data_IF_684406367518
#
_entry.id   IF_684406367518
#
_cell.length_a   1.000
_cell.length_b   1.000
_cell.length_c   1.000
_cell.angle_alpha   90.00
_cell.angle_beta   90.00
_cell.angle_gamma   90.00
#
_symmetry.space_group_name_H-M   'P 1'
#
loop_
_entity.id
_entity.type
_entity.pdbx_description
1 polymer ?
#
# COMPACT_ATOMS: atom_id res chain seq x y z
N UNK A 1 1.47 -14.12 -12.81
CA UNK A 1 2.39 -14.83 -13.28
C UNK A 1 4.01 -13.63 -12.80
N UNK A 2 3.75 -12.59 -13.42
CA UNK A 2 4.80 -11.53 -13.31
C UNK A 2 6.03 -11.45 -12.10
N UNK A 3 5.21 -11.76 -11.00
CA UNK A 3 5.67 -12.06 -9.55
C UNK A 3 7.00 -13.02 -9.62
N UNK A 4 6.84 -14.21 -10.42
CA UNK A 4 7.81 -15.73 -9.81
C UNK A 4 8.56 -14.82 -10.20
N UNK A 5 9.67 -15.47 -8.75
CA UNK A 5 11.77 -15.58 -8.73
C UNK A 5 11.13 -14.18 -8.65
N UNK A 6 10.85 -13.18 -8.40
CA UNK A 6 11.30 -11.60 -7.84
C UNK A 6 11.55 -11.73 -6.15
N UNK A 7 12.33 -11.08 -5.85
CA UNK A 7 12.74 -10.42 -4.70
C UNK A 7 11.46 -9.85 -3.77
N UNK A 8 11.04 -10.29 -2.80
CA UNK A 8 9.68 -9.25 -2.05
C UNK A 8 10.58 -8.72 -1.08
N UNK A 9 10.49 -7.63 -1.00
CA UNK A 9 10.64 -6.29 0.19
C UNK A 9 9.23 -6.01 1.03
N UNK A 10 9.52 -6.45 2.06
CA UNK A 10 8.21 -6.14 2.80
C UNK A 10 8.82 -4.60 4.44
N UNK A 11 7.68 -4.52 5.01
CA UNK A 11 7.45 -3.64 6.28
C UNK A 11 7.96 -4.82 7.02
N UNK A 12 8.29 -4.47 8.66
CA UNK A 12 8.90 -4.73 9.36
C UNK A 12 7.10 -5.58 10.28
N UNK A 13 7.23 -6.60 10.95
CA UNK A 13 6.29 -7.12 11.55
C UNK A 13 5.42 -5.94 12.22
N UNK A 14 4.12 -6.56 12.03
CA UNK A 14 2.96 -5.51 12.92
C UNK A 14 2.32 -4.13 12.12
N UNK A 15 2.98 -4.19 10.77
CA UNK A 15 2.22 -3.85 9.47
C UNK A 15 1.10 -4.29 8.96
N UNK A 16 -0.03 -3.78 9.00
CA UNK A 16 -1.08 -4.57 7.99
C UNK A 16 -1.07 -4.16 6.84
N UNK A 17 0.31 -3.60 5.91
CA UNK A 17 0.60 -4.17 4.96
C UNK A 17 1.01 -4.56 4.48
N UNK A 18 1.86 -5.26 5.30
CA UNK A 18 3.10 -6.44 4.98
C UNK A 18 2.47 -7.86 5.30
N UNK A 19 0.91 -8.06 6.09
CA UNK A 19 0.08 -8.84 5.64
C UNK A 19 -0.65 -9.06 4.93
N UNK A 20 -1.16 -7.77 4.15
CA UNK A 20 -1.78 -8.18 2.85
C UNK A 20 -0.72 -8.18 1.99
N UNK A 21 0.52 -7.67 2.05
CA UNK A 21 1.13 -7.86 0.31
C UNK A 21 1.26 -9.72 1.04
N UNK A 22 1.90 -9.87 1.81
CA UNK A 22 1.89 -11.42 1.75
C UNK A 22 0.71 -12.48 1.61
N UNK A 23 -0.27 -12.07 1.93
CA UNK A 23 -1.55 -12.57 1.19
C UNK A 23 -2.17 -12.77 0.00
N UNK A 24 -1.55 -11.40 -1.07
CA UNK A 24 -1.41 -11.02 -2.64
C UNK A 24 -0.42 -12.21 -2.81
N UNK A 25 1.11 -12.11 -2.60
CA UNK A 25 2.03 -12.93 -2.74
C UNK A 25 1.77 -14.61 -2.62
N UNK A 26 0.86 -14.53 -1.90
CA UNK A 26 0.91 -16.23 -1.30
C UNK A 26 0.32 -17.40 -2.20
N UNK A 27 -0.21 -16.71 -3.33
CA UNK A 27 -0.79 -17.51 -4.60
C UNK A 27 0.37 -17.69 -5.24
N UNK A 28 1.18 -16.92 -5.34
CA UNK A 28 2.97 -16.75 -6.69
C UNK A 28 4.04 -17.06 -5.69
N UNK A 29 5.00 -18.05 -6.40
CA UNK A 29 5.90 -18.07 -5.19
C UNK A 29 6.85 -16.79 -5.39
N UNK A 30 6.82 -15.74 -4.77
CA UNK A 30 7.79 -14.75 -4.38
C UNK A 30 8.61 -15.45 -3.34
N UNK A 31 9.61 -14.79 -3.15
CA UNK A 31 10.89 -14.92 -2.20
C UNK A 31 10.65 -13.87 -1.39
N UNK A 32 10.57 -14.18 0.12
CA UNK A 32 10.79 -13.22 0.76
C UNK A 32 12.07 -12.96 1.44
N UNK A 33 12.53 -11.34 1.22
CA UNK A 33 13.61 -11.24 1.68
C UNK A 33 13.90 -11.04 3.13
N UNK A 34 14.32 -11.94 3.78
CA UNK A 34 14.19 -11.32 5.33
C UNK A 34 15.24 -10.68 5.86
N UNK A 35 16.52 -10.35 5.40
CA UNK A 35 17.45 -9.56 6.13
C UNK A 35 16.97 -8.30 5.95
N UNK A 36 16.11 -7.70 4.64
CA UNK A 36 15.61 -6.23 4.71
C UNK A 36 14.52 -6.22 4.81
N UNK A 37 14.26 -5.69 5.85
CA UNK A 37 12.55 -5.45 6.92
C UNK A 37 13.01 -3.68 6.46
N UNK A 38 11.51 -3.32 6.33
CA UNK A 38 11.65 -1.60 6.04
C UNK A 38 10.87 -0.78 7.49
N UNK A 39 11.65 -0.44 8.06
CA UNK A 39 10.25 0.41 9.12
C UNK A 39 8.98 1.34 8.32
N UNK A 40 9.15 1.85 7.09
CA UNK A 40 8.19 3.01 6.88
C UNK A 40 8.11 2.33 5.04
N UNK A 41 7.01 2.65 4.78
CA UNK A 41 6.66 2.89 2.77
C UNK A 41 8.03 3.40 2.72
N UNK A 42 8.25 4.65 2.75
CA UNK A 42 9.23 5.25 2.17
C UNK A 42 10.75 4.70 1.93
N UNK A 43 11.53 4.12 3.22
CA UNK A 43 12.86 3.03 2.92
C UNK A 43 12.67 2.17 2.09
N UNK A 44 11.22 1.44 2.32
CA UNK A 44 10.94 0.10 0.96
C UNK A 44 11.22 0.65 -0.85
N UNK A 45 10.78 1.92 -0.56
CA UNK A 45 10.77 2.91 -2.19
C UNK A 45 12.17 3.07 -2.24
N UNK A 46 12.80 3.60 -1.47
CA UNK A 46 14.36 3.54 -2.04
C UNK A 46 15.45 2.29 -1.87
N UNK A 47 14.92 1.46 -0.99
CA UNK A 47 15.29 -0.26 -1.63
C UNK A 47 14.95 -0.20 -2.41
N UNK A 48 13.81 -0.64 -3.03
CA UNK A 48 13.60 -0.99 -4.72
C UNK A 48 14.49 -0.06 -5.32
N UNK A 49 14.18 1.21 -5.55
CA UNK A 49 15.20 2.16 -6.50
C UNK A 49 16.73 1.72 -6.24
N UNK A 50 16.90 1.01 -5.14
CA UNK A 50 18.70 0.98 -5.19
C UNK A 50 18.85 -0.66 -5.91
N UNK A 51 17.64 -1.26 -6.08
CA UNK A 51 17.34 -2.66 -7.22
C UNK A 51 17.56 -3.81 -6.29
N UNK A 52 16.89 -3.67 -4.53
CA UNK A 52 17.13 -4.82 -3.86
C UNK A 52 15.86 -5.70 -4.41
N UNK A 53 15.08 -5.52 -5.25
CA UNK A 53 13.80 -6.49 -5.12
C UNK A 53 12.36 -5.60 -5.74
N UNK A 54 11.46 -6.01 -5.36
CA UNK A 54 10.16 -5.29 -5.89
C UNK A 54 9.02 -5.00 -4.45
N UNK A 55 8.36 -4.30 -4.35
CA UNK A 55 7.45 -3.93 -2.84
C UNK A 55 5.73 -4.10 -3.34
N UNK A 56 5.02 -3.81 -2.74
CA UNK A 56 3.70 -3.76 -2.94
C UNK A 56 3.47 -2.67 -2.82
N UNK A 57 2.77 -1.31 -3.18
CA UNK A 57 2.33 -0.08 -2.57
C UNK A 57 0.54 -0.05 -3.28
N UNK A 58 0.19 0.70 -1.84
CA UNK A 58 -1.13 1.14 -2.09
C UNK A 58 -1.24 2.03 -3.17
N UNK A 59 -2.29 2.19 -4.26
CA UNK A 59 -2.56 3.24 -5.19
C UNK A 59 -2.32 4.53 -4.35
N UNK A 60 -2.80 4.96 -3.71
CA UNK A 60 -2.80 5.83 -2.88
C UNK A 60 -1.26 6.64 -2.47
N UNK A 61 -0.29 5.53 -1.81
CA UNK A 61 0.69 5.88 -2.29
C UNK A 61 1.63 6.01 -3.14
N UNK A 62 1.07 5.16 -4.04
CA UNK A 62 1.68 5.63 -5.64
C UNK A 62 1.48 6.68 -6.50
N UNK A 63 0.46 7.48 -5.91
CA UNK A 63 0.38 8.47 -6.88
C UNK A 63 0.77 10.04 -5.82
N UNK A 64 1.29 9.63 -5.04
CA UNK A 64 1.66 11.11 -4.14
C UNK A 64 3.01 10.83 -4.47
N UNK A 65 3.58 12.54 -5.37
CA UNK A 65 4.54 13.24 -6.12
C UNK A 65 6.02 13.11 -4.94
N UNK A 66 5.90 12.54 -3.54
CA UNK A 66 7.05 13.13 -2.77
C UNK A 66 7.62 11.80 -3.05
N UNK A 67 9.03 12.06 -3.27
CA UNK A 67 10.62 11.19 -3.51
C UNK A 67 9.59 10.27 -4.57
N UNK A 68 9.22 10.45 -5.82
CA UNK A 68 9.48 9.69 -7.08
C UNK A 68 11.38 9.22 -6.80
N UNK A 69 11.65 8.43 -6.37
CA UNK A 69 13.39 7.65 -6.35
C UNK A 69 13.98 7.60 -7.86
N UNK A 70 14.40 8.49 -8.20
CA UNK A 70 15.02 8.22 -9.83
C UNK A 70 15.20 6.13 -9.83
N UNK A 71 14.66 5.79 -10.95
CA UNK A 71 14.84 4.33 -10.97
C UNK A 71 13.65 3.78 -10.99
N UNK A 72 12.63 4.34 -9.60
CA UNK A 72 11.29 3.40 -9.37
C UNK A 72 10.15 2.62 -10.88
N UNK A 73 9.53 1.90 -10.90
CA UNK A 73 8.71 2.11 -12.04
C UNK A 73 7.47 1.15 -10.85
N UNK A 74 6.26 2.03 -11.29
CA UNK A 74 4.93 1.38 -11.03
C UNK A 74 4.11 0.83 -11.63
N UNK A 75 3.73 -0.67 -11.59
CA UNK A 75 3.22 -1.01 -12.57
C UNK A 75 1.77 -1.40 -11.67
N UNK A 76 0.57 -1.44 -12.49
CA UNK A 76 -0.89 -2.00 -11.58
C UNK A 76 -1.30 -2.88 -11.85
N UNK A 77 -1.72 -3.61 -11.31
CA UNK A 77 -2.28 -5.12 -11.05
C UNK A 77 -3.03 -5.34 -12.13
N UNK A 78 -3.25 -6.41 -13.52
CA UNK A 78 -4.40 -7.03 -13.68
C UNK A 78 -5.37 -6.96 -12.99
N UNK A 79 -6.76 -6.41 -13.57
CA UNK A 79 -8.07 -7.22 -12.99
C UNK A 79 -8.27 -8.32 -12.85
N UNK A 80 -9.00 -9.14 -12.08
CA UNK A 80 -9.45 -8.32 -11.27
C UNK A 80 -7.99 -7.96 -9.97
N UNK A 81 -7.80 -6.81 -9.82
CA UNK A 81 -6.72 -6.25 -8.60
C UNK A 81 -7.26 -6.43 -7.38
N UNK A 82 -6.00 -7.56 -6.67
CA UNK A 82 -5.78 -6.57 -5.15
C UNK A 82 -6.92 -5.30 -4.86
N UNK A 83 -7.53 -5.58 -3.79
CA UNK A 83 -7.85 -4.38 -3.37
C UNK A 83 -8.34 -4.60 -1.18
N UNK A 84 -8.20 -3.29 -0.89
CA UNK A 84 -8.45 -3.21 0.78
C UNK A 84 -9.90 -2.40 1.04
N UNK A 85 -10.19 -2.34 2.02
CA UNK A 85 -11.12 -1.84 2.65
C UNK A 85 -10.82 -0.50 3.73
N UNK A 86 -10.66 0.73 3.69
CA UNK A 86 -10.46 1.74 4.29
C UNK A 86 -11.78 1.97 5.33
N UNK A 87 -11.73 2.04 6.57
CA UNK A 87 -12.42 2.14 6.96
C UNK A 87 -12.47 3.42 8.41
N UNK A 88 -13.53 4.43 8.79
CA UNK A 88 -13.40 5.40 9.92
C UNK A 88 -14.00 4.66 10.77
N UNK A 89 -13.61 4.41 11.96
CA UNK A 89 -13.56 4.07 13.41
C UNK A 89 -13.22 4.90 14.21
N UNK A 90 -14.46 5.20 15.52
CA UNK A 90 -14.78 6.08 16.56
C UNK A 90 -15.65 5.41 17.48
N UNK A 91 -14.94 5.95 18.79
CA UNK A 91 -15.72 5.45 20.04
C UNK A 91 -17.43 5.84 19.89
N UNK A 92 -18.53 4.44 20.28
CA UNK A 92 -19.69 4.90 20.42
C UNK A 92 -20.69 5.93 21.41
N UNK A 93 -19.63 6.14 22.56
CA UNK A 93 -19.92 7.41 23.06
C UNK A 93 -19.60 8.92 22.82
N UNK A 94 -18.92 8.79 21.22
CA UNK A 94 -18.34 9.93 21.10
C UNK A 94 -19.78 10.95 21.31
N UNK A 95 -19.18 12.55 21.06
CA UNK A 95 -20.53 13.23 21.25
C UNK A 95 -20.26 13.90 19.89
N UNK A 96 -18.97 14.24 19.05
CA UNK A 96 -18.71 14.45 18.20
C UNK A 96 -19.15 14.08 16.69
N UNK A 97 -20.54 13.38 16.81
CA UNK A 97 -20.55 12.79 15.35
C UNK A 97 -21.02 13.43 14.41
N UNK A 98 -21.81 14.52 14.10
CA UNK A 98 -21.63 15.03 13.05
C UNK A 98 -20.05 16.06 12.44
N UNK A 99 -19.22 16.12 13.55
CA UNK A 99 -18.21 16.53 12.84
C UNK A 99 -17.63 15.59 12.32
N UNK A 100 -17.13 14.07 12.77
CA UNK A 100 -16.92 12.89 12.18
C UNK A 100 -17.05 12.69 10.67
N UNK A 101 -18.59 12.51 10.83
CA UNK A 101 -19.52 12.24 9.36
C UNK A 101 -19.58 13.50 8.01
N UNK A 102 -19.05 14.60 8.91
CA UNK A 102 -18.65 15.42 7.79
C UNK A 102 -16.78 15.48 7.13
N UNK A 103 -16.48 14.88 8.19
CA UNK A 103 -14.98 14.16 7.38
C UNK A 103 -15.01 13.41 7.22
N UNK A 104 -15.71 12.33 7.09
CA UNK A 104 -16.11 10.95 6.57
C UNK A 104 -16.95 11.13 5.13
N UNK A 105 -17.83 12.11 5.24
CA UNK A 105 -18.53 12.56 3.58
C UNK A 105 -17.18 12.96 2.70
N UNK A 106 -16.35 14.14 3.14
CA UNK A 106 -15.55 14.79 3.07
C UNK A 106 -14.12 13.64 2.17
N UNK A 107 -13.46 12.70 3.10
CA UNK A 107 -12.88 11.96 2.33
C UNK A 107 -13.39 11.05 1.34
N UNK A 108 -14.46 10.64 1.62
CA UNK A 108 -15.41 9.59 0.49
C UNK A 108 -15.48 10.87 -1.25
N UNK A 109 -16.13 11.61 -1.24
CA UNK A 109 -15.90 12.38 -2.34
C UNK A 109 -14.33 12.45 -2.85
N UNK A 110 -13.39 13.02 -2.08
CA UNK A 110 -11.78 12.85 -2.73
C UNK A 110 -11.68 11.74 -3.04
N UNK A 111 -11.66 10.57 -2.50
CA UNK A 111 -11.72 9.65 -2.88
C UNK A 111 -12.06 9.20 -4.50
N UNK A 112 -13.46 9.44 -4.90
CA UNK A 112 -14.20 9.04 -5.74
C UNK A 112 -13.43 9.73 -6.94
N UNK A 113 -13.27 11.16 -6.44
CA UNK A 113 -12.72 11.84 -7.88
C UNK A 113 -11.05 11.53 -8.31
N UNK A 114 -10.86 10.60 -7.72
CA UNK A 114 -9.32 10.12 -7.29
C UNK A 114 -9.29 9.25 -8.40
N UNK A 115 -10.39 8.28 -8.22
CA UNK A 115 -10.47 6.68 -9.45
C UNK A 115 -10.97 6.71 -10.54
N UNK A 116 -11.04 8.60 -10.97
CA UNK A 116 -11.42 8.17 -12.46
C UNK A 116 -10.04 9.21 -13.54
N UNK A 117 -9.25 8.56 -13.29
CA UNK A 117 -8.21 9.01 -14.05
C UNK A 117 -7.47 7.87 -14.74
#
# INVERSE_FOLDING_TARGET
>A
EDLRGETLLLLEDGHCLRDQALEVCSRVRVSEEQDYRATSLETLRQMVAAGHGITLLPELAAETPVGTARGLRVKPFARPAPGRTIGAVWRKSTTRTPAIDGIVATIRSTMKDGTKK
#
